data_IF_810849826495
#
_entry.id   IF_810849826495
#
_cell.length_a   1.000
_cell.length_b   1.000
_cell.length_c   1.000
_cell.angle_alpha   90.00
_cell.angle_beta   90.00
_cell.angle_gamma   90.00
#
_symmetry.space_group_name_H-M   'P 1'
#
loop_
_entity.id
_entity.type
_entity.pdbx_description
1 polymer ?
#
# COMPACT_ATOMS: atom_id res chain seq x y z
N UNK A 1 13.81 -22.80 -11.83
CA UNK A 1 13.92 -22.93 -10.34
C UNK A 1 14.01 -21.87 -10.36
N UNK A 2 13.04 -20.92 -9.77
CA UNK A 2 13.05 -19.71 -8.73
C UNK A 2 14.33 -19.06 -8.53
N UNK A 3 15.49 -18.57 -8.70
CA UNK A 3 16.73 -18.32 -7.64
C UNK A 3 16.39 -17.49 -6.38
N UNK A 4 17.55 -17.68 -4.91
CA UNK A 4 17.15 -16.84 -4.37
C UNK A 4 16.96 -15.04 -4.31
N UNK A 5 17.90 -15.09 -5.57
CA UNK A 5 17.80 -13.34 -6.21
C UNK A 5 16.18 -13.40 -6.04
N UNK A 6 15.27 -13.85 -6.85
CA UNK A 6 14.24 -14.07 -7.69
C UNK A 6 12.78 -13.89 -6.41
N UNK A 7 13.31 -14.71 -5.12
CA UNK A 7 12.34 -15.05 -4.19
C UNK A 7 12.77 -13.50 -3.03
N UNK A 8 13.69 -12.73 -3.25
CA UNK A 8 13.82 -11.50 -2.88
C UNK A 8 13.04 -10.74 -3.12
N UNK A 9 13.53 -10.31 -4.51
CA UNK A 9 12.51 -9.35 -5.37
C UNK A 9 11.11 -9.84 -5.78
N UNK A 10 10.75 -11.27 -5.67
CA UNK A 10 9.09 -11.13 -5.31
C UNK A 10 8.74 -10.77 -3.32
N UNK A 11 9.26 -11.24 -3.03
CA UNK A 11 9.10 -10.42 -2.09
C UNK A 11 9.24 -9.13 -1.21
N UNK A 12 10.21 -8.19 -2.25
CA UNK A 12 9.96 -6.90 -2.07
C UNK A 12 9.01 -5.99 -3.07
N UNK A 13 8.49 -7.03 -4.14
CA UNK A 13 7.27 -6.36 -4.75
C UNK A 13 5.84 -7.03 -3.94
N UNK A 14 5.51 -8.15 -3.06
CA UNK A 14 4.57 -8.44 -2.23
C UNK A 14 4.73 -7.18 -1.31
N UNK A 15 5.66 -6.84 -0.89
CA UNK A 15 5.49 -5.49 0.12
C UNK A 15 4.85 -4.09 -0.27
N UNK A 16 5.31 -4.10 -1.56
CA UNK A 16 5.16 -2.68 -2.13
C UNK A 16 3.15 -2.71 -2.60
N UNK A 17 2.69 -4.11 -3.11
CA UNK A 17 1.62 -4.16 -3.09
C UNK A 17 0.87 -4.19 -1.90
N UNK A 18 1.39 -4.60 -0.99
CA UNK A 18 0.81 -4.32 0.81
C UNK A 18 0.61 -3.23 1.13
N UNK A 19 1.73 -2.09 0.93
CA UNK A 19 1.68 -1.30 1.21
C UNK A 19 0.57 -0.33 0.71
N UNK A 20 0.72 -0.38 -1.16
CA UNK A 20 -0.40 0.53 -1.68
C UNK A 20 -2.08 0.19 -1.34
N UNK A 21 -1.81 -1.12 -1.87
CA UNK A 21 -3.57 -1.89 -1.15
C UNK A 21 -3.94 -1.10 0.38
N UNK A 22 -3.31 -1.40 1.28
CA UNK A 22 -3.59 -1.12 2.78
C UNK A 22 -3.62 0.44 3.11
N UNK A 23 -3.00 1.40 1.99
CA UNK A 23 -3.09 2.93 2.05
C UNK A 23 -4.30 2.69 0.93
N UNK A 24 -4.98 2.58 -0.15
CA UNK A 24 -5.55 2.60 -0.63
C UNK A 24 -6.83 2.38 -0.05
N UNK A 25 -7.07 1.58 0.54
CA UNK A 25 -8.42 0.66 1.74
C UNK A 25 -8.35 1.98 2.54
N UNK A 26 -7.28 2.63 3.62
CA UNK A 26 -6.99 3.71 4.39
C UNK A 26 -7.96 5.36 3.70
N UNK A 27 -7.73 5.53 2.40
CA UNK A 27 -8.73 6.74 1.70
C UNK A 27 -10.00 6.23 1.56
N UNK A 28 -10.50 4.56 1.62
CA UNK A 28 -11.57 4.44 1.12
C UNK A 28 -12.46 5.21 2.28
N UNK A 29 -11.85 4.55 3.32
CA UNK A 29 -12.09 4.59 4.89
C UNK A 29 -12.45 6.25 5.21
N UNK A 30 -11.37 6.91 5.20
CA UNK A 30 -11.71 8.45 5.05
C UNK A 30 -12.38 9.61 4.09
N UNK A 31 -12.83 9.04 2.84
CA UNK A 31 -13.76 9.57 2.46
C UNK A 31 -15.00 9.03 2.71
N UNK A 32 -15.40 7.75 2.98
CA UNK A 32 -17.01 7.25 4.27
C UNK A 32 -17.00 8.35 5.18
N UNK A 33 -16.29 8.48 6.05
CA UNK A 33 -16.23 9.35 7.52
C UNK A 33 -16.26 10.91 7.01
N UNK A 34 -15.76 11.55 5.83
CA UNK A 34 -15.95 12.38 5.37
C UNK A 34 -18.02 12.72 4.58
N UNK A 35 -17.86 11.27 4.08
CA UNK A 35 -19.60 11.85 3.65
C UNK A 35 -20.74 11.43 4.87
N UNK A 36 -19.77 10.60 5.70
CA UNK A 36 -20.82 10.65 7.19
C UNK A 36 -20.88 11.85 7.64
N UNK A 37 -20.41 12.60 7.98
CA UNK A 37 -19.66 14.01 8.77
C UNK A 37 -21.09 15.13 7.47
N UNK A 38 -20.48 14.84 6.17
CA UNK A 38 -21.72 16.02 5.50
C UNK A 38 -22.66 15.57 5.79
N UNK A 39 -23.35 14.23 5.84
CA UNK A 39 -24.73 13.72 6.03
C UNK A 39 -25.12 14.33 7.17
N UNK A 40 -24.36 13.83 8.65
CA UNK A 40 -24.48 15.11 9.95
C UNK A 40 -25.13 16.32 9.78
N UNK A 41 -24.08 17.06 8.93
CA UNK A 41 -24.27 18.39 8.52
C UNK A 41 -25.55 18.85 7.96
N UNK A 42 -26.25 17.89 7.32
CA UNK A 42 -27.23 18.07 6.24
C UNK A 42 -28.69 17.93 6.77
N UNK A 43 -28.08 16.89 7.87
CA UNK A 43 -29.48 16.80 8.52
C UNK A 43 -29.91 17.84 9.78
N UNK A 44 -28.47 17.86 10.57
CA UNK A 44 -28.97 19.34 11.35
C UNK A 44 -29.15 20.78 10.34
N UNK A 45 -28.95 21.10 9.58
CA UNK A 45 -29.56 22.08 8.67
C UNK A 45 -31.34 21.75 8.33
N UNK A 46 -31.79 20.49 8.50
CA UNK A 46 -33.20 20.56 8.30
C UNK A 46 -33.95 20.70 9.40
N UNK A 47 -33.49 20.36 10.55
CA UNK A 47 -33.95 20.06 12.03
C UNK A 47 -34.07 21.74 12.81
N UNK A 48 -35.08 21.50 13.81
CA UNK A 48 -34.88 22.55 14.68
C UNK A 48 -34.59 21.82 15.73
N UNK A 49 -33.64 22.70 16.60
CA UNK A 49 -32.56 22.02 17.46
C UNK A 49 -33.51 22.40 18.79
N UNK A 50 -33.60 20.95 19.62
CA UNK A 50 -33.68 21.30 20.79
C UNK A 50 -32.84 20.21 21.93
N UNK A 51 -32.88 20.67 23.14
CA UNK A 51 -31.69 20.03 23.91
C UNK A 51 -31.53 18.62 23.85
N UNK A 52 -32.35 17.63 23.73
CA UNK A 52 -32.07 16.24 22.84
C UNK A 52 -31.66 15.98 21.90
N UNK A 53 -32.00 16.83 20.42
CA UNK A 53 -32.16 16.11 19.44
C UNK A 53 -30.50 16.78 19.28
N UNK A 54 -30.06 17.79 20.02
CA UNK A 54 -28.86 18.47 19.65
C UNK A 54 -27.49 17.60 20.58
N UNK A 55 -28.06 17.03 21.52
CA UNK A 55 -27.10 16.16 22.66
C UNK A 55 -26.94 14.84 21.31
N UNK A 56 -28.07 14.28 20.91
CA UNK A 56 -27.69 12.98 20.03
C UNK A 56 -26.98 13.23 18.62
N UNK A 57 -26.58 14.50 18.25
CA UNK A 57 -25.89 14.95 17.22
C UNK A 57 -24.68 14.89 17.25
N UNK A 58 -24.78 15.77 18.25
CA UNK A 58 -23.44 15.85 19.39
C UNK A 58 -22.09 14.34 19.08
N UNK A 59 -23.51 13.73 20.03
CA UNK A 59 -22.48 12.30 20.59
C UNK A 59 -22.23 11.77 19.03
N UNK A 60 -23.00 11.68 18.08
CA UNK A 60 -22.70 10.69 16.63
C UNK A 60 -21.84 11.69 16.23
N UNK A 61 -21.57 12.88 15.73
CA UNK A 61 -20.43 13.63 14.98
C UNK A 61 -19.12 13.58 15.90
N UNK A 62 -18.89 13.39 17.18
CA UNK A 62 -17.95 13.30 18.00
C UNK A 62 -17.20 12.01 17.46
N UNK A 63 -18.24 11.17 17.20
CA UNK A 63 -18.03 9.28 16.95
C UNK A 63 -17.11 9.22 15.47
N UNK A 64 -17.97 9.76 14.62
CA UNK A 64 -17.04 9.92 13.84
C UNK A 64 -16.00 10.53 13.65
N UNK A 65 -16.05 12.14 13.92
CA UNK A 65 -15.26 12.29 14.02
C UNK A 65 -13.68 11.87 14.86
N UNK A 66 -13.73 10.95 15.72
CA UNK A 66 -12.66 9.94 16.42
C UNK A 66 -12.20 8.92 15.38
N UNK A 67 -13.02 8.30 14.58
CA UNK A 67 -12.76 7.14 14.14
C UNK A 67 -12.34 7.81 13.01
N UNK A 68 -12.34 9.32 12.22
CA UNK A 68 -11.49 9.30 11.20
C UNK A 68 -10.47 10.30 11.42
N UNK A 69 -9.90 10.49 12.72
CA UNK A 69 -8.88 11.05 13.39
C UNK A 69 -8.03 9.86 13.69
N UNK A 70 -8.42 8.62 13.90
CA UNK A 70 -7.07 7.35 13.87
C UNK A 70 -7.14 6.78 12.19
N UNK A 71 -8.03 6.95 11.46
CA UNK A 71 -7.72 6.77 10.25
C UNK A 71 -7.04 7.44 9.54
N UNK A 72 -6.92 8.91 9.61
CA UNK A 72 -5.99 9.95 9.34
C UNK A 72 -4.35 10.26 9.85
N UNK A 73 -4.76 9.75 11.18
CA UNK A 73 -3.29 9.75 12.12
C UNK A 73 -2.47 8.39 11.09
N UNK A 74 -3.30 7.25 11.12
CA UNK A 74 -2.37 6.28 10.59
C UNK A 74 -2.04 6.30 8.88
N UNK A 75 -2.86 7.08 8.00
CA UNK A 75 -2.75 7.60 6.99
C UNK A 75 -1.21 8.72 6.84
N UNK A 76 -1.24 9.34 7.82
CA UNK A 76 -0.09 10.06 8.20
C UNK A 76 1.49 9.77 8.19
N UNK A 77 1.56 7.84 8.84
CA UNK A 77 2.15 7.57 9.13
C UNK A 77 2.87 6.64 7.89
N UNK A 78 1.79 6.28 7.21
CA UNK A 78 1.88 5.30 6.09
C UNK A 78 2.89 6.02 4.70
N UNK A 79 1.86 7.19 4.29
CA UNK A 79 2.19 8.36 3.73
C UNK A 79 3.87 8.12 3.34
N UNK A 80 5.10 8.46 4.00
CA UNK A 80 5.68 8.52 3.49
C UNK A 80 6.89 7.00 3.34
N UNK A 81 6.00 5.86 4.17
CA UNK A 81 6.33 4.84 3.23
C UNK A 81 5.91 4.45 1.58
N UNK A 82 4.59 4.78 1.79
CA UNK A 82 3.92 4.52 0.11
C UNK A 82 4.73 5.45 -0.87
N UNK A 83 4.96 6.44 -0.01
CA UNK A 83 5.59 7.25 -1.55
C UNK A 83 6.94 6.93 -1.57
N UNK A 84 7.94 6.41 -0.67
CA UNK A 84 9.36 6.18 -0.88
C UNK A 84 9.26 4.80 -1.92
N UNK A 85 8.66 3.65 -1.56
CA UNK A 85 8.39 2.66 -1.79
C UNK A 85 7.59 2.73 -3.50
N UNK A 86 6.91 3.63 -3.83
CA UNK A 86 6.13 4.12 -4.84
C UNK A 86 7.10 4.11 -6.10
N UNK A 87 8.04 5.68 -5.76
CA UNK A 87 9.24 6.63 -6.36
C UNK A 87 10.34 4.85 -6.38
N UNK A 88 10.94 4.30 -5.84
CA UNK A 88 11.77 3.37 -6.01
C UNK A 88 11.62 2.18 -6.39
N UNK A 89 10.26 1.51 -6.15
CA UNK A 89 10.29 0.23 -6.96
C UNK A 89 9.72 -0.01 -8.56
N UNK A 90 9.12 1.55 -8.88
CA UNK A 90 8.72 1.89 -10.24
C UNK A 90 9.98 1.21 -11.13
N UNK A 91 11.26 2.18 -10.74
CA UNK A 91 12.70 2.45 -11.09
C UNK A 91 13.60 0.77 -11.05
N UNK A 92 13.63 0.61 -9.58
CA UNK A 92 14.10 -1.04 -9.72
C UNK A 92 13.49 -2.25 -10.68
N UNK A 93 12.18 -2.33 -10.78
CA UNK A 93 11.69 -2.81 -11.67
C UNK A 93 12.12 -2.75 -13.01
N UNK A 94 12.02 -1.90 -13.74
CA UNK A 94 12.74 -1.60 -15.01
C UNK A 94 14.54 -2.11 -14.74
N UNK A 95 15.11 -2.09 -13.70
CA UNK A 95 16.54 -1.88 -13.73
C UNK A 95 16.35 -3.95 -14.15
N UNK A 96 15.66 -4.25 -12.86
CA UNK A 96 15.86 -5.87 -13.16
C UNK A 96 14.97 -6.44 -14.50
N UNK A 97 14.41 -5.72 -14.51
CA UNK A 97 13.94 -6.28 -16.66
C UNK A 97 14.87 -6.24 -17.33
N UNK A 98 15.40 -5.32 -17.18
CA UNK A 98 16.55 -5.32 -18.00
C UNK A 98 17.94 -5.67 -18.03
N UNK A 99 18.21 -6.29 -16.58
CA UNK A 99 19.60 -6.79 -16.24
C UNK A 99 19.17 -8.89 -16.30
N UNK A 100 17.80 -9.34 -15.95
CA UNK A 100 17.32 -10.72 -16.36
C UNK A 100 17.43 -10.69 -18.43
N UNK A 101 16.67 -9.64 -18.96
CA UNK A 101 16.70 -9.65 -20.43
C UNK A 101 18.24 -9.87 -20.81
N UNK A 102 18.96 -9.12 -20.01
CA UNK A 102 20.37 -9.11 -20.67
C UNK A 102 20.92 -10.46 -20.41
N UNK A 103 20.97 -10.76 -19.17
CA UNK A 103 20.93 -11.85 -18.38
C UNK A 103 20.87 -13.48 -19.65
N UNK A 104 19.96 -13.00 -19.81
CA UNK A 104 19.30 -14.32 -20.44
C UNK A 104 19.44 -14.47 -22.07
N UNK A 105 20.48 -13.12 -22.58
CA UNK A 105 20.69 -13.08 -23.68
C UNK A 105 22.42 -13.47 -23.72
N UNK A 106 23.00 -13.43 -22.78
CA UNK A 106 24.41 -13.67 -22.20
C UNK A 106 24.34 -15.38 -22.07
N UNK A 107 23.61 -16.16 -21.42
CA UNK A 107 23.25 -17.60 -21.01
C UNK A 107 22.79 -18.36 -22.40
N UNK A 108 22.09 -17.55 -23.32
CA UNK A 108 21.96 -18.29 -24.77
C UNK A 108 23.30 -18.05 -25.49
N UNK A 109 23.76 -17.20 -25.65
CA UNK A 109 25.31 -16.74 -26.18
C UNK A 109 26.56 -17.77 -26.37
N UNK A 110 26.69 -17.85 -24.86
CA UNK A 110 27.34 -18.88 -24.22
C UNK A 110 27.00 -20.31 -23.53
N UNK A 111 25.86 -20.95 -24.19
CA UNK A 111 25.43 -21.88 -23.73
C UNK A 111 25.44 -22.38 -22.44
N UNK A 112 24.82 -21.35 -21.75
CA UNK A 112 25.25 -21.43 -20.36
C UNK A 112 23.79 -22.93 -19.52
N UNK A 113 23.94 -23.87 -19.60
CA UNK A 113 23.11 -24.89 -18.62
C UNK A 113 23.70 -24.76 -17.42
N UNK A 114 25.04 -24.50 -16.61
CA UNK A 114 24.81 -25.06 -14.98
C UNK A 114 23.69 -23.58 -14.77
N UNK A 115 23.17 -24.00 -13.33
CA UNK A 115 22.82 -23.30 -12.13
C UNK A 115 22.97 -22.68 -11.12
N UNK A 116 23.07 -21.81 -10.39
CA UNK A 116 23.65 -21.23 -9.39
C UNK A 116 23.83 -22.39 -8.14
N UNK A 117 22.05 -23.08 -7.89
CA UNK A 117 22.44 -24.74 -7.35
C UNK A 117 23.38 -25.12 -7.57
N UNK A 118 23.41 -25.40 -8.93
CA UNK A 118 24.77 -26.60 -8.85
C UNK A 118 25.90 -26.51 -8.69
N UNK A 119 26.44 -24.87 -9.17
CA UNK A 119 27.56 -24.04 -8.45
C UNK A 119 27.87 -24.15 -7.43
N UNK A 120 26.67 -24.25 -5.97
CA UNK A 120 27.19 -23.92 -4.89
C UNK A 120 26.98 -25.27 -4.70
N UNK A 121 26.42 -26.22 -4.62
CA UNK A 121 27.27 -27.68 -4.33
C UNK A 121 28.00 -28.41 -4.82
N UNK A 122 28.71 -27.46 -5.93
CA UNK A 122 30.32 -27.92 -6.37
C UNK A 122 31.29 -27.21 -5.40
N UNK A 123 31.03 -26.29 -4.83
CA UNK A 123 31.72 -25.62 -3.64
C UNK A 123 31.82 -25.80 -2.26
N UNK A 124 31.03 -26.82 -1.61
CA UNK A 124 31.09 -27.55 -0.23
C UNK A 124 31.88 -28.53 -0.40
#
# INVERSE_FOLDING_TARGET
>A
MSTKSDLIYEQLRSLYYQVTSFYNELNKYQSQYDKQISEIYHELERVELNHVNAYEYALKLQDVLRKRRVVKDELARLQPVRNYVNETFNELQKQIDRVISKSNEIRKSLNVTLSISEVLKASE
#
